data_IF_571135589044
#
_entry.id   IF_571135589044
#
_cell.length_a   1.000
_cell.length_b   1.000
_cell.length_c   1.000
_cell.angle_alpha   90.00
_cell.angle_beta   90.00
_cell.angle_gamma   90.00
#
_symmetry.space_group_name_H-M   'P 1'
#
loop_
_entity.id
_entity.type
_entity.pdbx_description
1 polymer ?
#
# COMPACT_ATOMS: atom_id res chain seq x y z
N UNK A 1 4.08 -7.62 13.07
CA UNK A 1 3.51 -6.39 12.98
C UNK A 1 3.66 -5.89 11.62
N UNK A 2 2.43 -5.49 10.85
CA UNK A 2 3.05 -4.75 9.29
C UNK A 2 2.64 -3.79 10.01
N UNK A 3 4.00 -2.64 9.86
CA UNK A 3 4.27 -1.39 9.50
C UNK A 3 3.86 -0.54 7.94
N UNK A 4 2.50 -0.24 8.41
CA UNK A 4 2.25 0.79 6.77
C UNK A 4 2.51 2.12 6.76
N UNK A 5 3.57 2.76 5.79
CA UNK A 5 3.46 4.18 5.74
C UNK A 5 3.12 4.69 4.45
N UNK A 6 2.89 5.93 4.83
CA UNK A 6 2.29 6.26 3.17
C UNK A 6 2.67 7.66 3.81
N UNK A 7 3.32 8.44 2.31
CA UNK A 7 4.44 9.57 1.87
C UNK A 7 3.25 10.14 1.06
N UNK A 8 3.40 11.76 1.24
CA UNK A 8 1.70 12.40 0.42
C UNK A 8 3.09 13.58 0.72
N UNK A 9 2.49 14.21 -0.56
CA UNK A 9 3.54 15.50 -0.83
C UNK A 9 2.87 16.86 -0.61
N UNK A 10 2.86 18.13 -0.73
CA UNK A 10 2.54 19.25 -0.31
C UNK A 10 0.67 19.47 -0.52
N UNK A 11 0.63 19.08 -1.91
CA UNK A 11 -0.97 18.81 -2.23
C UNK A 11 -1.38 17.66 -1.85
N UNK A 12 -0.94 16.99 -0.86
CA UNK A 12 -1.25 15.81 -0.19
C UNK A 12 -1.80 14.76 -1.21
N UNK A 13 -1.21 14.69 -2.01
CA UNK A 13 -1.28 13.81 -2.86
C UNK A 13 -0.10 12.80 -2.36
N UNK A 14 -0.69 11.24 -2.43
CA UNK A 14 -0.55 9.99 -2.16
C UNK A 14 0.93 9.62 -3.33
N UNK A 15 2.19 10.10 -2.96
CA UNK A 15 3.17 9.60 -3.95
C UNK A 15 3.81 8.35 -3.47
N UNK A 16 4.21 7.74 -2.56
CA UNK A 16 4.49 6.25 -2.49
C UNK A 16 3.89 6.18 -0.86
N UNK A 17 4.10 4.48 -0.91
CA UNK A 17 3.68 3.90 0.62
C UNK A 17 4.78 2.49 0.79
N UNK A 18 4.75 2.14 1.76
CA UNK A 18 5.27 0.93 2.12
C UNK A 18 4.97 0.21 2.89
N UNK A 19 4.96 -0.96 2.89
CA UNK A 19 4.55 -2.35 4.41
C UNK A 19 6.45 -2.99 4.72
N UNK A 20 6.29 -3.18 6.03
CA UNK A 20 7.26 -3.84 6.68
C UNK A 20 6.28 -4.98 7.65
N UNK A 21 7.18 -5.66 7.58
CA UNK A 21 6.77 -6.79 8.85
C UNK A 21 5.87 -7.93 8.11
N UNK A 22 5.73 -9.05 9.26
CA UNK A 22 4.37 -9.44 8.71
C UNK A 22 3.97 -9.25 10.34
N UNK A 23 2.51 -9.78 10.12
CA UNK A 23 1.22 -9.59 11.33
C UNK A 23 1.56 -10.33 12.21
N UNK A 24 1.45 -11.59 12.31
CA UNK A 24 1.97 -12.35 13.17
C UNK A 24 0.63 -12.80 13.78
N UNK A 25 -0.59 -12.97 12.89
CA UNK A 25 -1.70 -13.20 14.02
C UNK A 25 -1.88 -14.79 13.56
N UNK A 26 -1.72 -15.61 12.37
CA UNK A 26 -1.29 -17.00 12.87
C UNK A 26 0.34 -17.36 12.27
N UNK A 27 0.25 -18.62 11.99
CA UNK A 27 1.16 -18.96 11.07
C UNK A 27 1.48 -18.63 9.76
N UNK A 28 2.16 -18.93 9.09
CA UNK A 28 2.68 -18.13 7.48
C UNK A 28 1.68 -19.38 6.77
N UNK A 29 0.94 -18.97 6.28
CA UNK A 29 -0.41 -19.58 5.12
C UNK A 29 -1.51 -19.99 5.92
N UNK A 30 -1.87 -19.28 6.97
CA UNK A 30 -2.91 -19.10 7.72
C UNK A 30 -3.19 -17.59 8.22
N UNK A 31 -1.95 -16.61 7.96
CA UNK A 31 -2.72 -15.70 9.10
C UNK A 31 -3.40 -14.67 7.86
N UNK A 32 -4.66 -14.19 8.04
CA UNK A 32 -5.92 -13.81 7.27
C UNK A 32 -5.44 -12.09 7.30
N UNK A 33 -4.83 -11.70 8.69
CA UNK A 33 -4.42 -10.60 8.42
C UNK A 33 -3.47 -10.22 7.34
N UNK A 34 -2.20 -10.74 7.11
CA UNK A 34 -1.59 -10.79 5.91
C UNK A 34 -1.69 -10.73 4.69
N UNK A 35 -3.18 -12.14 4.70
CA UNK A 35 -3.40 -12.44 3.01
C UNK A 35 -4.66 -11.03 2.67
N UNK A 36 -5.18 -10.54 4.19
CA UNK A 36 -6.00 -9.14 3.70
C UNK A 36 -5.42 -8.29 3.15
N UNK A 37 -4.03 -8.00 3.84
CA UNK A 37 -3.46 -6.97 3.25
C UNK A 37 -2.76 -6.88 1.94
N UNK A 38 -1.96 -8.29 1.66
CA UNK A 38 -1.21 -8.61 0.44
C UNK A 38 -2.32 -8.64 -0.44
N UNK A 39 -3.61 -8.99 -0.57
CA UNK A 39 -4.86 -8.60 -1.24
C UNK A 39 -5.21 -7.12 -1.64
N UNK A 40 -5.18 -6.18 -0.77
CA UNK A 40 -5.38 -5.28 -1.10
C UNK A 40 -4.19 -4.72 -1.88
N UNK A 41 -2.55 -4.99 -1.43
CA UNK A 41 -1.47 -4.27 -2.21
C UNK A 41 -1.52 -4.58 -3.40
N UNK A 42 -1.86 -5.99 -3.86
CA UNK A 42 -1.89 -6.33 -5.03
C UNK A 42 -2.94 -5.91 -5.88
N UNK A 43 -4.03 -5.69 -5.21
CA UNK A 43 -5.18 -5.55 -6.57
C UNK A 43 -4.97 -3.68 -6.59
N UNK A 44 -4.06 -2.63 -5.28
CA UNK A 44 -3.47 -1.21 -5.78
C UNK A 44 -2.09 -1.75 -6.73
N UNK A 45 -1.69 -2.48 -7.44
CA UNK A 45 -0.80 -2.62 -7.86
C UNK A 45 -1.06 -3.19 -9.51
N UNK A 46 -2.02 -4.04 -9.36
CA UNK A 46 -3.03 -3.89 -10.66
C UNK A 46 -3.36 -3.02 -11.15
N UNK A 47 -3.75 -2.20 -10.11
CA UNK A 47 -3.99 -0.78 -10.76
C UNK A 47 -3.21 0.16 -11.42
N UNK A 48 -2.21 0.23 -10.92
CA UNK A 48 -1.41 1.31 -10.72
C UNK A 48 -0.72 1.14 -12.41
N UNK A 49 0.04 -0.51 -12.53
CA UNK A 49 0.80 -0.81 -12.96
C UNK A 49 0.17 -1.61 -14.27
N UNK A 50 -0.61 -2.21 -14.61
CA UNK A 50 -1.42 -3.04 -15.25
C UNK A 50 -2.91 -2.05 -15.90
N UNK A 51 -3.53 -1.57 -15.18
CA UNK A 51 -4.48 -0.35 -16.06
C UNK A 51 -3.98 0.71 -15.90
N UNK A 52 -3.15 1.54 -15.17
CA UNK A 52 -2.79 2.73 -15.55
C UNK A 52 -1.00 3.14 -16.58
N UNK A 53 -0.88 1.74 -16.72
CA UNK A 53 0.56 1.33 -17.25
C UNK A 53 1.92 2.54 -16.66
N UNK A 54 1.90 3.09 -14.68
CA UNK A 54 2.47 3.38 -14.21
C UNK A 54 3.96 2.75 -14.21
N UNK A 55 5.14 3.65 -14.56
CA UNK A 55 6.17 2.95 -14.43
C UNK A 55 6.63 2.88 -12.61
N UNK A 56 6.27 1.98 -12.25
CA UNK A 56 6.47 2.14 -10.62
C UNK A 56 7.59 2.07 -10.32
N UNK A 57 7.69 3.01 -8.80
CA UNK A 57 9.44 2.44 -8.43
C UNK A 57 9.40 1.70 -7.39
N UNK A 58 9.95 0.18 -7.80
CA UNK A 58 9.13 -0.78 -6.66
C UNK A 58 10.80 -1.42 -6.00
N UNK A 59 10.71 -1.67 -4.47
CA UNK A 59 12.10 -1.82 -3.93
C UNK A 59 11.45 -3.01 -2.78
N UNK A 60 11.97 -3.64 -2.76
CA UNK A 60 11.75 -5.20 -2.20
C UNK A 60 13.11 -5.49 -1.35
N UNK A 61 13.00 -6.17 0.01
CA UNK A 61 13.67 -6.84 0.27
C UNK A 61 13.53 -8.07 1.18
N UNK A 62 14.05 -9.20 1.90
CA UNK A 62 13.66 -10.19 2.54
C UNK A 62 13.37 -9.86 4.22
N UNK A 63 12.25 -10.68 4.17
CA UNK A 63 11.55 -10.30 5.69
C UNK A 63 10.68 -9.34 5.24
N UNK A 64 9.91 -9.48 4.21
CA UNK A 64 8.41 -8.66 4.08
C UNK A 64 8.59 -7.33 3.69
N UNK A 65 9.56 -6.73 3.62
CA UNK A 65 9.76 -5.39 3.04
C UNK A 65 9.10 -5.24 1.77
N UNK A 66 8.19 -4.21 0.82
CA UNK A 66 8.40 -3.79 0.00
C UNK A 66 8.04 -2.16 0.01
N UNK A 67 8.30 -1.38 -1.53
CA UNK A 67 8.10 0.39 -0.98
C UNK A 67 7.71 0.36 -2.65
N UNK A 68 6.45 1.16 -2.90
CA UNK A 68 6.08 1.22 -4.42
C UNK A 68 5.82 2.67 -4.39
N UNK A 69 6.44 3.48 -5.55
CA UNK A 69 6.68 4.72 -5.59
C UNK A 69 6.05 5.45 -6.73
N UNK A 70 5.37 6.35 -6.77
CA UNK A 70 4.71 6.82 -8.23
C UNK A 70 5.95 7.23 -8.94
N UNK A 71 6.17 7.39 -10.43
CA UNK A 71 6.85 7.83 -11.30
C UNK A 71 6.84 9.45 -11.15
N UNK A 72 7.74 10.11 -11.69
CA UNK A 72 7.41 11.72 -11.48
C UNK A 72 6.78 11.64 -12.97
N UNK A 73 6.31 13.23 -13.06
CA UNK A 73 5.63 13.46 -14.77
C UNK A 73 4.06 13.22 -14.81
N UNK A 74 3.83 12.39 -14.20
CA UNK A 74 2.05 11.58 -14.52
C UNK A 74 0.90 12.64 -14.97
N UNK A 75 0.57 12.10 -15.80
CA UNK A 75 -0.19 13.31 -16.48
C UNK A 75 -1.41 13.40 -15.47
N UNK A 76 -2.00 14.42 -15.52
CA UNK A 76 -3.00 15.35 -14.27
C UNK A 76 -4.30 13.95 -14.84
N UNK A 77 -5.02 13.76 -15.79
CA UNK A 77 -5.77 12.58 -15.57
C UNK A 77 -5.00 11.58 -15.11
N UNK A 78 -4.15 10.92 -15.25
CA UNK A 78 -3.89 9.88 -14.77
C UNK A 78 -3.67 9.82 -13.35
N UNK A 79 -2.77 10.69 -12.92
CA UNK A 79 -2.32 11.23 -11.31
C UNK A 79 -3.91 11.18 -10.78
N UNK A 80 -5.65 11.61 -11.20
CA UNK A 80 -6.52 11.69 -10.15
C UNK A 80 -6.93 10.55 -10.58
N UNK A 81 -6.75 9.49 -11.39
CA UNK A 81 -7.01 7.88 -11.02
C UNK A 81 -6.02 7.14 -10.08
N UNK A 82 -5.09 7.38 -10.36
CA UNK A 82 -3.90 6.88 -9.76
C UNK A 82 -4.22 7.69 -8.33
N UNK A 83 -4.30 8.56 -7.64
CA UNK A 83 -5.09 8.55 -6.45
C UNK A 83 -6.24 8.07 -5.58
N UNK A 84 -7.52 8.39 -6.97
CA UNK A 84 -8.44 7.38 -5.80
C UNK A 84 -8.20 6.01 -5.72
N UNK A 85 -7.31 4.95 -6.61
CA UNK A 85 -6.84 3.77 -6.31
C UNK A 85 -6.17 3.99 -4.89
N UNK A 86 -5.21 4.94 -4.71
CA UNK A 86 -4.35 5.03 -3.73
C UNK A 86 -5.01 5.06 -2.41
N UNK A 87 -6.58 6.16 -2.54
CA UNK A 87 -6.62 6.46 -1.62
C UNK A 87 -7.86 5.44 -0.65
N UNK A 88 -8.45 4.64 -1.80
CA UNK A 88 -9.14 3.22 -1.38
C UNK A 88 -8.42 2.42 -0.93
N UNK A 89 -6.94 2.28 -1.21
CA UNK A 89 -6.27 1.65 -0.43
C UNK A 89 -5.63 1.86 1.11
N UNK A 90 -5.45 2.71 1.21
CA UNK A 90 -5.34 3.54 2.44
C UNK A 90 -6.72 3.28 3.19
N UNK A 91 -7.81 3.57 2.49
CA UNK A 91 -9.19 3.58 3.52
C UNK A 91 -9.46 1.92 3.65
N UNK A 92 -8.99 1.25 2.86
CA UNK A 92 -9.49 -0.30 3.28
C UNK A 92 -7.75 -0.77 4.48
N UNK A 93 -7.01 -0.17 4.44
CA UNK A 93 -5.62 -0.18 5.51
C UNK A 93 -6.31 0.01 6.92
N UNK A 94 -7.04 0.94 6.77
CA UNK A 94 -7.32 1.75 8.14
C UNK A 94 -8.46 0.92 8.45
N UNK A 95 -9.28 0.30 7.57
CA UNK A 95 -10.25 -0.39 8.11
C UNK A 95 -10.00 -1.93 9.01
N UNK A 96 -8.80 -2.38 8.02
CA UNK A 96 -8.20 -3.43 8.82
C UNK A 96 -7.54 -3.06 10.11
N UNK A 97 -7.01 -2.45 10.37
CA UNK A 97 -6.24 -1.65 11.22
C UNK A 97 -7.28 -1.76 12.82
N UNK A 98 -8.74 -0.99 12.34
CA UNK A 98 -9.37 -0.65 13.40
C UNK A 98 -10.09 -2.43 13.74
N UNK A 99 -10.22 -3.27 13.43
CA UNK A 99 -10.38 -4.66 13.55
C UNK A 99 -9.49 -5.01 13.57
N UNK A 100 -7.97 -4.94 13.92
CA UNK A 100 -6.59 -5.58 13.93
C UNK A 100 -5.70 -5.34 14.48
N UNK A 101 -5.15 -4.39 14.99
CA UNK A 101 -4.88 -3.11 15.22
C UNK A 101 -3.78 -3.59 15.99
N UNK A 102 -3.61 -5.04 16.76
CA UNK A 102 -2.72 -5.46 17.26
C UNK A 102 -1.57 -5.76 16.02
N UNK A 103 -1.81 -6.55 14.96
CA UNK A 103 -1.37 -6.67 13.62
C UNK A 103 -0.78 -6.12 12.78
N UNK A 104 -1.66 -4.54 12.16
CA UNK A 104 -1.29 -3.74 11.68
C UNK A 104 -1.34 -2.23 12.16
N UNK A 105 -0.38 -1.49 11.69
CA UNK A 105 -0.45 -0.14 11.95
C UNK A 105 0.30 1.08 10.95
N UNK A 106 -1.18 1.94 10.47
CA UNK A 106 -1.15 3.17 9.38
C UNK A 106 -0.17 3.85 9.93
N UNK A 107 0.57 4.46 9.48
CA UNK A 107 1.19 5.48 9.65
C UNK A 107 1.53 6.87 8.35
N UNK A 108 0.72 7.51 8.35
CA UNK A 108 0.49 8.71 7.32
C UNK A 108 1.65 9.84 7.46
N UNK A 109 2.12 10.92 6.48
CA UNK A 109 2.91 11.39 6.54
C UNK A 109 2.28 13.26 6.24
#
# INVERSE_FOLDING_TARGET
MITVKIERNDNDEIISFSLDGHAGYDVEGKDIVCAAVSAVTNMTLIGLHEKLKLNLKVEKSDGGYIKVGLPNNIPEAEMMVAQFILESMVTEYLDIESSYGEYILVKER
#
